data_IF_761018184338
#
_entry.id   IF_761018184338
#
_cell.length_a   1.000
_cell.length_b   1.000
_cell.length_c   1.000
_cell.angle_alpha   90.00
_cell.angle_beta   90.00
_cell.angle_gamma   90.00
#
_symmetry.space_group_name_H-M   'P 1'
#
loop_
_entity.id
_entity.type
_entity.pdbx_description
1 polymer ?
#
# COMPACT_ATOMS: atom_id res chain seq x y z
N UNK A 1 -3.19 7.63 -8.57
CA UNK A 1 -3.70 7.40 -7.45
C UNK A 1 -2.86 7.93 -6.16
N UNK A 2 -3.91 8.20 -5.36
CA UNK A 2 -2.64 8.68 -4.25
C UNK A 2 -2.40 7.57 -3.50
N UNK A 3 -1.19 7.35 -3.09
CA UNK A 3 -0.37 6.27 -2.56
C UNK A 3 -0.49 7.17 -0.85
N UNK A 4 -1.84 6.04 -0.50
CA UNK A 4 -2.32 6.39 0.80
C UNK A 4 -1.07 5.95 1.73
N UNK A 5 -0.04 6.77 2.54
CA UNK A 5 0.84 6.68 3.44
C UNK A 5 0.74 5.59 4.62
N UNK A 6 0.46 4.53 4.17
CA UNK A 6 0.31 3.31 5.50
C UNK A 6 1.34 3.41 6.84
N UNK A 7 2.82 3.15 6.09
CA UNK A 7 3.74 3.06 7.03
C UNK A 7 3.61 3.81 8.46
N UNK A 8 3.44 4.96 7.68
CA UNK A 8 3.70 5.90 9.39
C UNK A 8 2.16 6.20 10.30
N UNK A 9 1.30 5.30 9.81
CA UNK A 9 -0.11 4.80 10.84
C UNK A 9 0.31 3.25 11.04
N UNK A 10 0.86 2.47 10.25
CA UNK A 10 0.20 1.45 10.66
C UNK A 10 1.76 0.67 11.23
N UNK A 11 2.48 1.15 11.74
CA UNK A 11 3.16 0.92 13.01
C UNK A 11 2.78 1.49 14.52
N UNK A 12 2.08 2.87 14.45
CA UNK A 12 0.89 3.02 15.47
C UNK A 12 -0.33 2.22 16.01
N UNK A 13 -0.84 1.65 14.99
CA UNK A 13 -2.14 1.05 14.70
C UNK A 13 -1.11 -0.84 14.73
N UNK A 14 -0.18 -1.12 14.57
CA UNK A 14 0.08 -2.73 15.22
C UNK A 14 0.69 -2.32 16.91
N UNK A 15 1.04 -1.08 17.34
CA UNK A 15 1.43 -1.14 18.39
C UNK A 15 0.02 -1.01 19.68
N UNK A 16 -1.04 -0.25 19.33
CA UNK A 16 -2.27 -0.51 19.98
C UNK A 16 -2.42 -1.80 19.82
N UNK A 17 -2.96 -2.83 18.87
CA UNK A 17 -3.09 -4.26 18.56
C UNK A 17 -2.15 -5.38 19.46
N UNK A 18 -1.06 -4.95 20.17
CA UNK A 18 -0.10 -5.29 20.61
C UNK A 18 -0.04 -5.47 21.94
N UNK A 19 -0.72 -3.87 22.87
CA UNK A 19 -0.82 -4.00 23.93
C UNK A 19 -2.09 -4.32 24.11
N UNK A 20 -3.18 -4.27 23.38
CA UNK A 20 -4.19 -4.78 23.39
C UNK A 20 -4.70 -6.95 23.73
N UNK A 21 -3.61 -7.29 22.89
CA UNK A 21 -3.97 -9.04 22.65
C UNK A 21 -2.59 -9.48 23.83
N UNK A 22 -1.86 -8.12 23.97
CA UNK A 22 -0.49 -9.00 25.13
C UNK A 22 -0.39 -8.56 26.28
N UNK A 23 -0.15 -7.28 26.43
CA UNK A 23 -0.44 -6.12 27.61
C UNK A 23 -1.35 -6.70 28.29
N UNK A 24 -2.80 -5.64 27.98
CA UNK A 24 -3.65 -6.07 29.04
C UNK A 24 -3.69 -6.68 29.29
N UNK A 25 -4.01 -8.31 28.52
CA UNK A 25 -4.46 -9.79 29.21
C UNK A 25 -3.45 -10.45 29.83
N UNK A 26 -2.10 -10.08 29.56
CA UNK A 26 -0.87 -10.62 30.92
C UNK A 26 -0.94 -10.20 32.24
N UNK A 27 -1.21 -8.54 32.05
CA UNK A 27 -1.42 -8.02 33.37
C UNK A 27 -2.70 -8.35 33.94
N UNK A 28 -3.62 -8.35 33.79
CA UNK A 28 -5.34 -8.73 34.27
C UNK A 28 -5.14 -10.24 34.47
N UNK A 29 -4.57 -11.38 33.39
CA UNK A 29 -4.38 -12.34 34.55
C UNK A 29 -3.10 -12.17 35.25
N UNK A 30 -2.27 -12.08 35.64
CA UNK A 30 -1.71 -11.48 36.62
C UNK A 30 -2.20 -11.05 37.72
N UNK A 31 -3.04 -10.51 37.59
CA UNK A 31 -4.20 -9.86 38.48
C UNK A 31 -4.85 -10.32 39.00
N UNK A 32 -5.56 -11.42 38.65
CA UNK A 32 -6.31 -12.28 38.48
C UNK A 32 -5.88 -13.52 39.52
N UNK A 33 -4.67 -13.98 38.96
CA UNK A 33 -4.10 -14.97 39.94
C UNK A 33 -3.54 -14.40 40.94
N UNK A 34 -4.04 -12.99 41.96
CA UNK A 34 -3.51 -12.33 43.03
C UNK A 34 -4.28 -12.23 43.73
N UNK A 35 -5.48 -11.70 42.98
CA UNK A 35 -6.96 -11.16 43.81
C UNK A 35 -8.30 -12.05 43.96
N UNK A 36 -8.01 -13.26 43.06
CA UNK A 36 -9.08 -14.11 42.28
C UNK A 36 -10.09 -13.51 42.03
N UNK A 37 -10.46 -12.31 41.64
CA UNK A 37 -11.36 -11.30 41.39
C UNK A 37 -12.34 -11.36 39.85
N UNK A 38 -13.48 -12.18 39.91
CA UNK A 38 -13.78 -12.31 38.70
C UNK A 38 -13.92 -11.32 37.44
N UNK A 39 -14.12 -10.03 37.82
CA UNK A 39 -13.78 -8.57 36.81
C UNK A 39 -12.58 -8.47 36.09
N UNK A 40 -11.26 -9.13 36.53
CA UNK A 40 -10.16 -9.55 35.88
C UNK A 40 -10.09 -10.34 33.97
N UNK A 41 -11.02 -11.62 34.69
CA UNK A 41 -11.15 -12.61 33.98
C UNK A 41 -12.26 -11.97 32.24
N UNK A 42 -13.41 -10.90 32.79
CA UNK A 42 -13.95 -10.41 31.90
C UNK A 42 -13.40 -9.73 31.18
N UNK A 43 -12.44 -9.10 31.33
CA UNK A 43 -11.42 -7.61 31.02
C UNK A 43 -10.52 -8.24 29.74
N UNK A 44 -10.24 -9.56 30.52
CA UNK A 44 -8.88 -10.11 29.90
C UNK A 44 -9.65 -10.71 28.64
N UNK A 45 -10.63 -11.21 28.72
CA UNK A 45 -11.69 -11.67 27.00
C UNK A 45 -12.30 -10.64 26.43
N UNK A 46 -12.34 -9.53 26.99
CA UNK A 46 -13.15 -8.18 26.13
C UNK A 46 -12.17 -7.57 25.45
N UNK A 47 -10.33 -7.31 26.02
CA UNK A 47 -9.53 -6.84 25.78
C UNK A 47 -8.97 -7.96 24.57
N UNK A 48 -8.79 -9.38 24.50
CA UNK A 48 -8.51 -10.44 23.51
C UNK A 48 -9.80 -10.53 22.60
N UNK A 49 -10.97 -10.15 22.98
CA UNK A 49 -11.67 -9.55 21.57
C UNK A 49 -11.75 -9.03 20.73
N UNK A 50 -11.00 -7.16 21.22
CA UNK A 50 -10.91 -6.01 20.61
C UNK A 50 -9.51 -6.17 20.26
N UNK A 51 -8.58 -7.03 20.63
CA UNK A 51 -7.29 -7.10 20.42
C UNK A 51 -7.29 -7.82 18.86
N UNK A 52 -8.45 -9.24 18.36
CA UNK A 52 -8.46 -9.93 17.56
C UNK A 52 -8.97 -8.90 16.32
N UNK A 53 -10.06 -8.21 16.79
CA UNK A 53 -10.89 -7.31 15.95
C UNK A 53 -9.96 -6.27 14.80
N UNK A 54 -8.97 -5.95 15.92
CA UNK A 54 -7.88 -4.98 15.44
C UNK A 54 -6.97 -5.45 14.00
N UNK A 55 -6.56 -6.98 14.94
CA UNK A 55 -5.83 -7.56 13.75
C UNK A 55 -6.23 -7.86 12.61
N UNK A 56 -7.02 -8.40 12.44
CA UNK A 56 -8.45 -8.38 11.62
C UNK A 56 -8.88 -7.61 10.28
N UNK A 57 -8.84 -6.54 10.77
CA UNK A 57 -8.82 -5.35 10.31
C UNK A 57 -7.54 -5.19 9.41
N UNK A 58 -6.50 -4.56 10.39
CA UNK A 58 -4.90 -4.56 10.19
C UNK A 58 -4.77 -5.72 8.74
N UNK A 59 -4.97 -6.80 8.71
CA UNK A 59 -4.67 -8.23 7.62
C UNK A 59 -6.00 -7.74 6.66
N UNK A 60 -6.97 -6.62 6.68
CA UNK A 60 -7.51 -7.07 5.54
C UNK A 60 -6.98 -5.82 5.14
N UNK A 61 -6.58 -4.66 5.67
CA UNK A 61 -5.63 -3.67 4.76
C UNK A 61 -4.38 -4.13 4.24
N UNK A 62 -3.92 -4.78 5.15
CA UNK A 62 -2.43 -5.08 4.11
C UNK A 62 -2.96 -6.02 2.67
N UNK A 63 -3.84 -7.10 3.01
CA UNK A 63 -4.21 -7.41 1.51
C UNK A 63 -4.69 -6.66 0.50
N UNK A 64 -5.33 -5.75 0.76
CA UNK A 64 -5.51 -4.26 -0.09
C UNK A 64 -4.57 -4.13 -0.73
N UNK A 65 -3.63 -3.66 0.19
CA UNK A 65 -2.15 -2.56 -0.40
C UNK A 65 -1.20 -3.64 -1.06
N UNK A 66 -1.37 -5.19 -0.63
CA UNK A 66 -0.54 -6.29 -1.47
C UNK A 66 -1.29 -6.29 -2.96
N UNK A 67 -2.47 -6.38 -3.07
CA UNK A 67 -3.34 -6.17 -4.37
C UNK A 67 -3.02 -5.26 -5.04
N UNK A 68 -2.93 -3.96 -4.84
CA UNK A 68 -2.79 -2.83 -4.99
C UNK A 68 -1.29 -2.71 -5.91
N UNK A 69 -0.58 -2.73 -5.05
CA UNK A 69 0.41 -2.50 -5.22
C UNK A 69 0.60 -4.30 -6.38
N UNK A 70 0.41 -5.38 -6.24
CA UNK A 70 0.78 -6.30 -7.57
C UNK A 70 -0.02 -5.86 -8.82
N UNK A 71 -1.43 -4.92 -8.48
CA UNK A 71 -2.10 -4.38 -10.36
C UNK A 71 -0.96 -3.51 -10.15
N UNK A 72 -0.26 -2.55 -9.33
CA UNK A 72 0.52 -1.22 -10.08
C UNK A 72 1.82 -1.77 -10.59
N UNK A 73 2.15 -3.14 -10.25
CA UNK A 73 3.42 -4.06 -11.29
C UNK A 73 2.89 -4.52 -12.04
N UNK A 74 2.02 -5.06 -12.02
CA UNK A 74 1.58 -5.84 -13.43
C UNK A 74 1.23 -4.72 -14.79
N UNK A 75 1.08 -3.65 -14.69
CA UNK A 75 0.20 -2.24 -14.65
C UNK A 75 2.14 -1.93 -15.44
N UNK A 76 2.94 -1.22 -14.54
CA UNK A 76 4.22 -0.88 -14.72
C UNK A 76 4.90 -1.86 -15.95
N UNK A 77 5.00 -2.84 -15.55
CA UNK A 77 5.42 -3.94 -16.68
C UNK A 77 5.21 -4.47 -18.30
N UNK A 78 3.22 -3.94 -17.96
CA UNK A 78 2.85 -4.25 -19.26
C UNK A 78 3.37 -3.12 -20.53
N UNK A 79 3.42 -1.54 -19.45
CA UNK A 79 3.63 -0.30 -20.27
C UNK A 79 5.08 -0.31 -20.03
N UNK A 80 6.32 -0.98 -19.34
CA UNK A 80 7.82 -0.60 -19.52
C UNK A 80 8.15 0.11 -20.92
N UNK A 81 7.39 -0.45 -21.81
CA UNK A 81 7.93 0.73 -23.40
C UNK A 81 7.46 1.00 -23.46
N UNK A 82 5.98 2.15 -22.72
CA UNK A 82 5.80 2.97 -23.04
C UNK A 82 6.00 4.69 -22.28
N UNK A 83 5.65 5.59 -23.12
CA UNK A 83 5.93 7.13 -22.68
C UNK A 83 4.42 7.64 -22.20
N UNK A 84 4.49 8.30 -21.01
CA UNK A 84 2.99 9.14 -20.63
C UNK A 84 3.69 10.71 -20.81
N UNK A 85 2.18 11.04 -22.06
CA UNK A 85 2.33 12.58 -22.00
C UNK A 85 2.04 13.59 -20.74
N UNK A 86 3.26 14.52 -20.68
CA UNK A 86 2.88 15.63 -19.65
C UNK A 86 2.01 16.31 -19.73
N UNK A 87 1.78 17.18 -19.07
CA UNK A 87 0.94 18.78 -19.50
C UNK A 87 2.10 19.76 -20.09
N UNK A 88 3.06 19.92 -20.11
CA UNK A 88 3.83 20.59 -20.53
C UNK A 88 4.59 20.33 -22.20
N UNK A 89 3.95 18.83 -22.60
CA UNK A 89 4.54 18.79 -24.25
C UNK A 89 5.33 17.87 -23.90
N UNK A 90 5.94 17.02 -23.35
CA UNK A 90 7.10 16.25 -23.07
C UNK A 90 6.12 15.21 -22.35
N UNK A 91 7.12 13.88 -22.53
CA UNK A 91 6.88 12.41 -21.91
C UNK A 91 7.55 12.11 -21.19
N UNK A 92 7.17 11.11 -20.19
CA UNK A 92 7.40 10.61 -19.14
C UNK A 92 7.69 9.02 -19.29
N UNK A 93 9.04 8.50 -19.47
CA UNK A 93 9.47 7.29 -19.47
C UNK A 93 8.90 6.24 -18.13
N UNK A 94 8.22 5.06 -18.70
CA UNK A 94 7.71 4.68 -17.66
C UNK A 94 8.40 3.57 -17.18
N UNK A 95 9.77 3.36 -17.36
CA UNK A 95 10.67 2.54 -17.08
C UNK A 95 11.58 2.94 -16.14
N UNK A 96 11.92 4.26 -16.10
CA UNK A 96 12.63 4.64 -15.36
C UNK A 96 12.40 5.85 -14.38
N UNK A 97 11.33 7.16 -14.89
CA UNK A 97 10.18 7.77 -14.55
C UNK A 97 11.20 9.59 -14.99
N UNK A 98 12.02 9.38 -15.88
CA UNK A 98 12.75 10.28 -16.96
C UNK A 98 11.55 10.75 -17.10
N UNK A 99 11.80 12.18 -17.45
CA UNK A 99 10.01 13.22 -17.13
C UNK A 99 10.66 14.28 -18.41
N UNK A 100 11.72 13.60 -18.82
CA UNK A 100 12.07 14.81 -19.74
C UNK A 100 12.62 14.20 -21.46
N UNK A 101 11.70 13.05 -21.76
CA UNK A 101 11.60 12.52 -22.96
C UNK A 101 10.90 13.30 -23.86
N UNK A 102 11.67 13.52 -25.33
CA UNK A 102 10.75 14.44 -26.65
C UNK A 102 9.74 13.84 -27.20
N UNK A 103 8.97 14.83 -27.88
CA UNK A 103 7.97 14.08 -29.02
C UNK A 103 9.15 13.51 -29.87
N UNK A 104 8.14 12.37 -30.75
CA UNK A 104 9.70 11.13 -31.48
C UNK A 104 10.71 10.75 -30.82
N UNK A 105 10.87 10.38 -30.18
CA UNK A 105 12.34 10.33 -29.39
C UNK A 105 12.42 8.63 -29.64
N UNK A 106 12.71 7.67 -29.76
CA UNK A 106 12.93 6.45 -29.77
C UNK A 106 13.13 5.49 -28.90
N UNK A 107 13.91 6.26 -28.01
CA UNK A 107 14.55 5.63 -26.63
C UNK A 107 14.76 6.13 -25.45
N UNK A 108 14.56 5.93 -24.71
CA UNK A 108 14.89 6.48 -23.33
C UNK A 108 16.30 7.06 -23.26
N UNK A 109 17.07 8.56 -23.00
CA UNK A 109 18.59 8.72 -22.90
C UNK A 109 19.08 8.42 -21.62
N UNK A 110 18.31 8.33 -20.37
CA UNK A 110 18.65 7.41 -18.98
C UNK A 110 18.64 6.18 -19.20
N UNK A 111 17.65 5.07 -19.70
CA UNK A 111 17.65 4.00 -19.41
C UNK A 111 17.92 2.90 -20.24
N UNK A 112 17.97 3.89 -21.77
CA UNK A 112 17.97 3.32 -22.81
C UNK A 112 17.02 2.21 -23.34
N UNK A 113 15.65 1.84 -22.96
CA UNK A 113 14.46 1.46 -23.16
C UNK A 113 14.11 2.12 -24.60
N UNK A 114 13.93 1.24 -25.92
CA UNK A 114 13.22 1.17 -26.52
C UNK A 114 11.76 1.86 -26.56
N UNK A 115 10.91 2.67 -27.14
CA UNK A 115 9.70 2.89 -26.80
C UNK A 115 8.83 1.84 -28.33
N UNK A 116 7.83 1.72 -27.49
CA UNK A 116 6.67 1.27 -28.69
C UNK A 116 6.98 2.43 -29.71
N UNK A 117 6.06 1.98 -30.92
CA UNK A 117 6.07 3.09 -32.00
C UNK A 117 4.53 3.38 -31.84
N UNK A 118 4.22 4.73 -31.00
CA UNK A 118 2.64 5.58 -31.37
C UNK A 118 1.99 5.63 -32.32
N UNK A 119 2.21 4.75 -33.82
CA UNK A 119 1.79 4.73 -34.67
C UNK A 119 0.43 3.66 -34.73
N UNK A 120 0.17 3.02 -34.19
CA UNK A 120 -0.68 2.00 -33.98
C UNK A 120 -1.54 1.85 -33.04
N UNK A 121 -1.49 2.80 -31.73
CA UNK A 121 -2.89 2.75 -30.71
C UNK A 121 -2.78 4.59 -30.96
N UNK A 122 -4.05 4.50 -31.81
CA UNK A 122 -4.79 5.71 -32.36
C UNK A 122 -5.08 6.62 -30.88
N UNK A 123 -4.68 7.82 -31.38
CA UNK A 123 -4.72 9.01 -30.65
C UNK A 123 -6.26 9.59 -30.58
N UNK A 124 -7.12 8.83 -29.60
CA UNK A 124 -8.59 9.29 -29.23
C UNK A 124 -9.46 8.40 -27.80
N UNK A 125 -8.14 8.75 -26.75
CA UNK A 125 -10.16 8.54 -25.94
C UNK A 125 -9.31 10.16 -25.07
N UNK A 126 -10.69 11.04 -25.69
CA UNK A 126 -11.19 12.38 -25.15
C UNK A 126 -11.34 12.12 -23.96
N UNK A 127 -10.58 12.87 -22.78
CA UNK A 127 -11.09 13.77 -21.53
C UNK A 127 -12.69 14.12 -21.63
N UNK A 128 -13.54 13.12 -20.82
CA UNK A 128 -14.70 13.37 -20.54
C UNK A 128 -15.01 12.79 -18.92
#
# INVERSE_FOLDING_TARGET
MKKINSINYGHKILRSAIICLIIVPSISHFLWKMTNQIQFQLTTKISLIMGVIILLFLFVLLKIELYQDKKMDEYYRANSHSRLSLKNGLFECQTCGNNQVKPGQKNCIVCGTNFKNWSEDGGNKKQQ
#
